data_IF_983906572189
#
_entry.id   IF_983906572189
#
_cell.length_a   1.000
_cell.length_b   1.000
_cell.length_c   1.000
_cell.angle_alpha   90.00
_cell.angle_beta   90.00
_cell.angle_gamma   90.00
#
_symmetry.space_group_name_H-M   'P 1'
#
loop_
_entity.id
_entity.type
_entity.pdbx_description
1 polymer ?
#
# COMPACT_ATOMS: atom_id res chain seq x y z
N UNK A 1 10.64 4.18 11.51
CA UNK A 1 10.01 3.21 10.61
C UNK A 1 11.30 2.54 9.66
N UNK A 2 11.90 1.44 10.32
CA UNK A 2 13.26 1.12 9.65
C UNK A 2 12.84 0.74 8.19
N UNK A 3 14.07 0.94 7.65
CA UNK A 3 14.27 1.05 5.70
C UNK A 3 13.01 -0.39 5.41
N UNK A 4 13.77 -1.69 6.36
CA UNK A 4 13.29 -3.09 5.57
C UNK A 4 11.90 -3.20 5.69
N UNK A 5 11.21 -2.53 6.56
CA UNK A 5 9.30 -2.24 6.52
C UNK A 5 8.74 -1.44 5.55
N UNK A 6 9.59 -0.52 5.19
CA UNK A 6 8.80 -0.08 3.83
C UNK A 6 9.29 -0.67 2.46
N UNK A 7 10.10 -1.27 2.45
CA UNK A 7 11.00 -2.76 1.05
C UNK A 7 9.80 -3.60 1.72
N UNK A 8 9.45 -4.32 2.58
CA UNK A 8 8.85 -5.10 2.31
C UNK A 8 7.29 -4.86 2.12
N UNK A 9 6.62 -3.75 2.23
CA UNK A 9 5.08 -3.75 1.78
C UNK A 9 5.41 -2.88 0.18
N UNK A 10 6.65 -2.08 -0.22
CA UNK A 10 6.60 -1.89 -1.64
C UNK A 10 6.52 -3.34 -2.55
N UNK A 11 7.79 -4.69 -2.33
CA UNK A 11 7.50 -5.97 -2.32
C UNK A 11 6.15 -6.58 -2.41
N UNK A 12 5.51 -6.54 -1.32
CA UNK A 12 4.26 -7.13 -1.08
C UNK A 12 3.11 -6.44 -2.52
N UNK A 13 3.29 -5.26 -2.46
CA UNK A 13 2.44 -4.26 -3.12
C UNK A 13 2.72 -4.78 -4.94
N UNK A 14 4.09 -4.85 -5.45
CA UNK A 14 4.25 -5.17 -6.69
C UNK A 14 4.19 -6.91 -6.53
N UNK A 15 4.53 -7.47 -5.94
CA UNK A 15 4.69 -9.35 -5.87
C UNK A 15 2.95 -9.85 -6.16
N UNK A 16 2.64 -9.51 -4.73
CA UNK A 16 1.20 -9.80 -4.36
C UNK A 16 0.07 -9.22 -5.05
N UNK A 17 -0.08 -7.86 -4.68
CA UNK A 17 -1.22 -7.24 -5.58
C UNK A 17 -1.34 -6.83 -7.15
N UNK A 18 0.18 -6.98 -7.29
CA UNK A 18 0.39 -6.57 -9.10
C UNK A 18 0.23 -5.30 -9.46
N UNK A 19 0.32 -4.31 -8.62
CA UNK A 19 0.39 -3.17 -8.55
C UNK A 19 1.75 -2.86 -9.08
N UNK A 20 1.98 -1.21 -10.30
CA UNK A 20 3.01 -0.87 -10.52
C UNK A 20 3.42 0.14 -10.13
N UNK A 21 4.94 0.17 -9.97
CA UNK A 21 5.55 0.69 -9.36
C UNK A 21 5.09 2.33 -9.27
N UNK A 22 4.56 3.20 -10.47
CA UNK A 22 3.88 4.40 -10.57
C UNK A 22 2.25 4.45 -9.67
N UNK A 23 1.49 3.56 -9.76
CA UNK A 23 0.46 3.29 -9.15
C UNK A 23 0.85 3.54 -7.32
N UNK A 24 1.52 2.97 -6.76
CA UNK A 24 2.64 2.93 -5.88
C UNK A 24 2.88 4.61 -5.28
N UNK A 25 3.69 5.08 -5.95
CA UNK A 25 4.10 6.55 -6.08
C UNK A 25 3.47 7.77 -5.97
N UNK A 26 2.59 7.28 -6.86
CA UNK A 26 1.25 7.88 -6.56
C UNK A 26 0.19 8.13 -5.08
N UNK A 27 0.26 6.77 -4.88
CA UNK A 27 -0.53 6.32 -3.78
C UNK A 27 0.63 7.04 -2.63
N UNK A 28 1.89 6.76 -2.34
CA UNK A 28 3.04 7.40 -1.38
C UNK A 28 2.60 8.91 -1.12
N UNK A 29 2.63 9.51 -2.74
CA UNK A 29 2.55 10.99 -2.42
C UNK A 29 1.34 11.78 -2.01
N UNK A 30 0.24 10.47 -2.18
CA UNK A 30 -1.05 11.21 -2.17
C UNK A 30 -1.16 11.06 -0.24
N UNK A 31 -0.59 9.76 0.40
CA UNK A 31 -0.19 9.77 1.69
C UNK A 31 0.06 10.58 2.15
N UNK A 32 1.42 11.37 2.37
CA UNK A 32 2.17 11.89 2.70
C UNK A 32 0.91 13.36 2.93
N UNK A 33 0.69 13.82 1.65
CA UNK A 33 0.32 15.21 0.91
C UNK A 33 -1.46 15.19 2.39
N UNK A 34 -2.12 14.12 2.34
CA UNK A 34 -2.89 14.20 3.04
C UNK A 34 -3.11 13.53 4.93
N UNK A 35 -1.99 13.25 4.68
CA UNK A 35 -1.74 12.53 5.96
C UNK A 35 -2.70 11.67 6.56
N UNK A 36 -3.45 10.65 5.76
CA UNK A 36 -4.26 9.18 5.22
C UNK A 36 -3.22 8.21 4.99
N UNK A 37 -3.80 7.01 5.53
CA UNK A 37 -3.09 6.04 5.15
C UNK A 37 -2.99 4.92 3.87
N UNK A 38 -1.60 4.62 3.13
CA UNK A 38 -1.61 4.22 1.79
C UNK A 38 -2.44 3.33 1.66
N UNK A 39 -2.63 2.01 2.70
CA UNK A 39 -4.04 1.72 2.57
C UNK A 39 -5.30 1.97 1.68
N UNK A 40 -5.83 3.01 2.35
CA UNK A 40 -6.86 4.00 2.19
C UNK A 40 -6.81 4.71 0.72
N UNK A 41 -5.90 5.46 0.93
CA UNK A 41 -5.73 6.30 -0.32
C UNK A 41 -5.43 5.06 -1.70
N UNK A 42 -4.95 4.15 -1.78
CA UNK A 42 -5.30 3.26 -2.60
C UNK A 42 -6.37 2.67 -3.58
N UNK A 43 -7.44 2.80 -2.33
CA UNK A 43 -8.61 2.22 -2.69
C UNK A 43 -9.29 3.40 -2.57
N UNK A 44 -9.51 4.54 -2.16
CA UNK A 44 -9.94 5.34 -2.61
C UNK A 44 -10.08 6.34 -3.67
N UNK A 45 -8.86 6.21 -4.80
CA UNK A 45 -8.60 6.06 -5.62
C UNK A 45 -8.99 4.81 -7.03
N UNK A 46 -9.22 4.12 -6.39
CA UNK A 46 -9.56 2.94 -7.54
C UNK A 46 -8.23 2.14 -7.67
N UNK A 47 -7.09 2.18 -7.30
CA UNK A 47 -6.38 1.54 -7.17
C UNK A 47 -6.46 0.45 -6.60
N UNK A 48 -6.73 -0.04 -5.46
CA UNK A 48 -7.03 -1.18 -4.77
C UNK A 48 -8.87 -1.33 -5.07
N UNK A 49 -9.58 -2.82 -5.17
CA UNK A 49 -10.33 -3.66 -4.65
C UNK A 49 -10.78 -3.64 -3.78
N UNK A 50 -11.69 -3.84 -2.97
CA UNK A 50 -12.27 -3.76 -1.67
C UNK A 50 -11.36 -5.38 -0.95
N UNK A 51 -11.06 -6.20 -2.05
CA UNK A 51 -10.37 -7.54 -1.33
C UNK A 51 -9.08 -7.44 -1.10
N UNK A 52 -8.26 -6.68 -2.25
CA UNK A 52 -6.98 -6.23 -2.20
C UNK A 52 -6.80 -5.48 -0.98
N UNK A 53 -7.75 -4.80 -0.85
CA UNK A 53 -7.73 -3.61 0.85
C UNK A 53 -7.43 -4.43 1.84
N UNK A 54 -8.16 -5.41 1.93
CA UNK A 54 -8.43 -6.63 2.93
C UNK A 54 -6.93 -6.90 3.28
N UNK A 55 -6.42 -7.67 1.88
CA UNK A 55 -5.08 -8.33 2.24
C UNK A 55 -4.00 -7.60 2.70
N UNK A 56 -4.42 -5.97 2.04
CA UNK A 56 -3.39 -5.11 1.80
C UNK A 56 -2.92 -4.99 3.79
N UNK A 57 -4.27 -4.65 4.26
CA UNK A 57 -4.78 -4.82 6.00
C UNK A 57 -3.78 -6.06 6.71
N UNK A 58 -4.34 -7.03 6.19
CA UNK A 58 -4.17 -8.34 7.16
C UNK A 58 -2.28 -8.10 6.90
N UNK A 59 -1.68 -8.35 5.41
CA UNK A 59 -0.17 -7.78 5.57
C UNK A 59 0.05 -7.06 6.40
N UNK A 60 0.08 -5.90 7.03
CA UNK A 60 0.45 -5.05 7.55
C UNK A 60 0.32 -5.28 8.73
N UNK A 61 -0.55 -5.88 9.69
CA UNK A 61 -1.06 -6.26 10.66
C UNK A 61 -0.56 -7.47 10.86
N UNK A 62 0.03 -8.47 10.22
CA UNK A 62 0.25 -9.85 10.18
C UNK A 62 1.54 -9.64 10.65
N UNK A 63 2.64 -8.80 9.80
CA UNK A 63 3.97 -8.93 10.26
C UNK A 63 3.97 -8.10 11.67
N UNK A 64 3.62 -8.76 12.85
CA UNK A 64 3.94 -8.10 13.67
C UNK A 64 4.54 -9.07 14.89
#
# INVERSE_FOLDING_TARGET
>A
MDNNSNRKIILFLMDEIGLNESSIELGLKLSIKNNTPLPILLWNYGILTIEELDQFYTFLFQSK
#
